data_IF_846377869554
#
_entry.id   IF_846377869554
#
_cell.length_a   1.000
_cell.length_b   1.000
_cell.length_c   1.000
_cell.angle_alpha   90.00
_cell.angle_beta   90.00
_cell.angle_gamma   90.00
#
_symmetry.space_group_name_H-M   'P 1'
#
loop_
_entity.id
_entity.type
_entity.pdbx_description
1 polymer ?
#
# COMPACT_ATOMS: atom_id res chain seq x y z
N UNK A 1 5.59 -0.29 -14.29
CA UNK A 1 6.51 -0.37 -12.97
C UNK A 1 7.78 0.30 -12.66
N UNK A 2 7.66 1.06 -11.18
CA UNK A 2 8.21 1.64 -11.18
C UNK A 2 10.04 0.84 -10.70
N UNK A 3 11.16 2.12 -10.28
CA UNK A 3 12.31 0.90 -9.83
C UNK A 3 12.23 1.29 -7.76
N UNK A 4 12.10 0.27 -7.31
CA UNK A 4 12.22 -0.59 -6.00
C UNK A 4 13.27 0.09 -5.61
N UNK A 5 14.49 0.13 -6.27
CA UNK A 5 15.52 0.55 -5.62
C UNK A 5 15.47 1.82 -5.10
N UNK A 6 15.16 3.13 -5.61
CA UNK A 6 15.10 4.22 -5.59
C UNK A 6 13.66 4.70 -5.02
N UNK A 7 12.97 4.09 -4.11
CA UNK A 7 11.79 4.02 -4.02
C UNK A 7 11.80 5.14 -3.06
N UNK A 8 12.75 5.39 -1.68
CA UNK A 8 13.17 6.51 -1.23
C UNK A 8 14.44 7.05 -0.88
N UNK A 9 15.05 6.83 -2.26
CA UNK A 9 16.64 7.30 -2.39
C UNK A 9 16.60 9.08 -2.68
N UNK A 10 15.90 9.75 -3.54
CA UNK A 10 16.33 11.03 -3.42
C UNK A 10 15.46 11.85 -2.48
N UNK A 11 14.97 11.63 -1.87
CA UNK A 11 13.93 12.69 -0.51
C UNK A 11 13.30 11.79 0.36
N UNK A 12 13.69 10.31 0.67
CA UNK A 12 12.80 9.85 1.99
C UNK A 12 11.63 9.63 1.98
N UNK A 13 10.82 10.16 0.88
CA UNK A 13 9.70 9.81 0.64
C UNK A 13 9.53 8.95 -0.62
N UNK A 14 8.08 7.89 0.09
CA UNK A 14 7.93 7.49 -1.43
C UNK A 14 6.90 7.70 -2.40
N UNK A 15 8.27 8.28 -3.68
CA UNK A 15 7.03 9.44 -4.47
C UNK A 15 5.98 8.52 -5.33
N UNK A 16 5.69 6.84 -5.49
CA UNK A 16 4.80 6.36 -5.89
C UNK A 16 3.33 6.72 -5.04
N UNK A 17 2.84 6.84 -4.02
CA UNK A 17 1.77 7.45 -3.73
C UNK A 17 0.66 8.68 -3.89
N UNK A 18 1.39 9.67 -4.34
CA UNK A 18 1.11 10.59 -4.83
C UNK A 18 0.86 10.74 -6.63
N UNK A 19 -0.28 10.77 -6.88
CA UNK A 19 -0.78 11.44 -8.43
C UNK A 19 0.05 12.74 -8.66
N UNK A 20 0.16 13.99 -8.22
CA UNK A 20 1.13 14.99 -8.64
C UNK A 20 2.11 14.94 -8.84
N UNK A 21 3.12 13.65 -8.26
CA UNK A 21 4.81 14.02 -7.82
C UNK A 21 4.26 12.73 -9.55
N UNK A 22 3.64 11.82 -9.88
CA UNK A 22 3.70 11.08 -11.06
C UNK A 22 3.28 12.17 -12.55
N UNK A 23 2.61 12.98 -12.21
CA UNK A 23 2.48 14.15 -13.37
C UNK A 23 3.75 14.95 -13.29
N UNK A 24 4.30 15.47 -12.82
CA UNK A 24 5.57 16.43 -12.82
C UNK A 24 6.67 15.26 -13.96
N UNK A 25 6.33 13.82 -13.94
CA UNK A 25 7.02 13.13 -14.78
C UNK A 25 6.92 12.97 -16.29
N UNK A 26 5.54 13.28 -16.27
CA UNK A 26 4.90 13.18 -17.72
C UNK A 26 4.71 14.76 -18.34
N UNK A 27 5.45 15.04 -18.74
CA UNK A 27 5.90 16.59 -19.58
C UNK A 27 4.22 17.05 -19.95
N UNK A 28 3.14 18.40 -19.77
CA UNK A 28 2.34 18.06 -20.50
C UNK A 28 2.70 19.27 -20.96
N UNK A 29 2.44 19.80 -22.75
CA UNK A 29 2.29 21.03 -23.52
C UNK A 29 0.79 21.60 -23.39
N UNK A 30 0.77 22.46 -22.34
CA UNK A 30 -0.67 23.40 -22.86
C UNK A 30 -0.87 23.67 -24.06
N UNK A 31 -2.66 23.55 -24.45
CA UNK A 31 -3.19 24.23 -25.75
C UNK A 31 -3.94 23.87 -26.08
N UNK A 32 -5.21 24.29 -25.47
CA UNK A 32 -6.75 24.37 -26.28
C UNK A 32 -7.55 23.01 -26.31
N UNK A 33 -7.93 22.22 -24.97
CA UNK A 33 -8.19 21.17 -25.12
C UNK A 33 -9.21 21.01 -23.41
N UNK A 34 -9.45 21.97 -23.22
CA UNK A 34 -9.28 22.16 -21.78
C UNK A 34 -10.13 21.10 -20.99
N UNK A 35 -11.60 21.21 -21.54
CA UNK A 35 -12.71 20.04 -20.76
C UNK A 35 -12.07 18.72 -21.04
N UNK A 36 -11.89 18.17 -21.93
CA UNK A 36 -11.44 16.60 -22.20
C UNK A 36 -10.33 16.77 -21.20
N UNK A 37 -9.35 17.57 -21.31
CA UNK A 37 -7.99 16.95 -20.46
C UNK A 37 -7.90 17.20 -19.18
N UNK A 38 -9.08 17.88 -18.31
CA UNK A 38 -9.22 17.61 -17.19
C UNK A 38 -10.32 16.61 -16.88
N UNK A 39 -10.93 16.23 -18.10
CA UNK A 39 -11.91 15.01 -17.63
C UNK A 39 -10.87 14.06 -17.69
N UNK A 40 -9.55 13.36 -18.61
CA UNK A 40 -8.43 12.69 -18.71
C UNK A 40 -7.80 12.71 -17.45
N UNK A 41 -7.73 14.15 -16.78
CA UNK A 41 -6.57 14.16 -15.66
C UNK A 41 -7.26 13.73 -14.69
N UNK A 42 -8.76 13.70 -14.29
CA UNK A 42 -9.31 13.59 -13.50
C UNK A 42 -9.64 11.57 -13.53
N UNK A 43 -9.76 11.34 -14.77
CA UNK A 43 -10.01 9.62 -14.82
C UNK A 43 -8.78 8.75 -14.45
N UNK A 44 -7.65 9.36 -15.05
CA UNK A 44 -6.11 9.18 -14.78
C UNK A 44 -6.25 9.06 -13.24
N UNK A 45 -6.88 10.20 -12.34
CA UNK A 45 -6.35 10.11 -11.09
C UNK A 45 -7.27 9.33 -10.11
N UNK A 46 -8.40 8.98 -10.78
CA UNK A 46 -9.48 8.08 -10.31
C UNK A 46 -8.71 7.01 -10.40
N UNK A 47 -8.02 6.25 -11.55
CA UNK A 47 -7.38 5.29 -11.81
C UNK A 47 -6.40 5.00 -11.00
N UNK A 48 -5.61 5.83 -10.89
CA UNK A 48 -4.41 5.38 -9.88
C UNK A 48 -4.59 4.96 -8.35
N UNK A 49 -5.79 6.10 -7.43
CA UNK A 49 -5.83 5.89 -5.92
C UNK A 49 -7.08 4.79 -6.22
N UNK A 50 -7.81 3.80 -7.41
CA UNK A 50 -8.79 2.78 -7.39
C UNK A 50 -7.63 1.67 -7.67
N UNK A 51 -6.48 1.67 -8.27
CA UNK A 51 -5.50 0.53 -8.64
C UNK A 51 -4.86 0.25 -7.13
N UNK A 52 -4.31 1.71 -6.76
CA UNK A 52 -3.82 1.20 -5.50
C UNK A 52 -4.57 0.65 -4.24
N UNK A 53 -5.67 0.85 -3.84
CA UNK A 53 -6.87 0.83 -3.29
C UNK A 53 -6.82 -1.02 -3.23
N UNK A 54 -7.06 -1.53 -4.21
CA UNK A 54 -7.29 -2.45 -5.00
C UNK A 54 -6.18 -3.53 -4.46
N UNK A 55 -4.85 -2.62 -4.95
CA UNK A 55 -3.41 -3.77 -4.76
C UNK A 55 -3.37 -3.87 -3.65
N UNK A 56 -3.26 -2.93 -2.70
CA UNK A 56 -3.55 -3.28 -1.21
C UNK A 56 -4.30 -4.56 -0.45
N UNK A 57 -5.64 -4.33 -1.45
CA UNK A 57 -7.03 -5.57 -0.81
C UNK A 57 -6.47 -6.33 -1.05
N UNK A 58 -5.57 -7.11 -2.44
CA UNK A 58 -5.32 -7.92 -3.02
C UNK A 58 -3.95 -9.00 -2.00
N UNK A 59 -3.16 -7.73 -1.88
CA UNK A 59 -2.30 -8.10 -0.73
C UNK A 59 -2.18 -8.39 0.29
N UNK A 60 -3.61 -7.88 0.98
CA UNK A 60 -4.29 -8.55 2.32
C UNK A 60 -4.56 -9.91 2.47
N UNK A 61 -5.79 -10.84 1.36
CA UNK A 61 -5.74 -11.56 0.71
C UNK A 61 -4.16 -12.28 0.34
N UNK A 62 -3.47 -12.09 -0.04
CA UNK A 62 -2.08 -13.21 -0.02
C UNK A 62 -1.36 -12.64 1.28
N UNK A 63 -1.34 -12.05 1.91
CA UNK A 63 -0.93 -12.50 3.51
C UNK A 63 -1.87 -13.03 4.44
N UNK A 64 -2.78 -13.12 3.81
CA UNK A 64 -4.15 -13.58 4.60
C UNK A 64 -3.65 -15.62 4.77
N UNK A 65 -3.40 -16.18 3.24
CA UNK A 65 -2.83 -17.24 2.94
C UNK A 65 -1.71 -17.64 3.65
N UNK A 66 -1.07 -16.58 3.35
CA UNK A 66 0.69 -17.13 3.74
C UNK A 66 0.51 -17.40 5.33
N UNK A 67 -0.45 -16.40 6.35
CA UNK A 67 -0.75 -16.84 7.49
C UNK A 67 -1.50 -18.34 7.80
N UNK A 68 -2.02 -18.58 6.42
CA UNK A 68 -2.44 -20.21 6.70
C UNK A 68 -1.53 -21.26 6.72
N UNK A 69 -0.25 -20.76 5.79
CA UNK A 69 0.58 -21.34 5.58
C UNK A 69 2.12 -22.04 6.59
N UNK A 70 1.95 -20.46 7.44
CA UNK A 70 2.99 -20.31 8.63
C UNK A 70 1.96 -21.60 9.68
N UNK A 71 0.80 -21.34 9.92
CA UNK A 71 -0.10 -22.33 10.55
C UNK A 71 0.08 -23.53 10.58
N UNK A 72 0.26 -23.98 9.68
CA UNK A 72 0.54 -25.37 8.96
C UNK A 72 1.97 -25.75 9.16
N UNK A 73 3.10 -24.72 9.20
CA UNK A 73 4.48 -25.15 9.53
C UNK A 73 5.14 -25.35 10.54
N UNK A 74 4.40 -24.05 11.32
CA UNK A 74 4.14 -24.18 13.08
C UNK A 74 4.04 -25.51 13.46
N UNK A 75 2.75 -25.89 13.26
CA UNK A 75 2.62 -27.57 13.56
C UNK A 75 3.26 -28.69 13.13
N UNK A 76 3.79 -28.41 12.15
CA UNK A 76 4.87 -29.27 11.64
C UNK A 76 6.17 -29.00 12.46
N UNK A 77 6.63 -28.59 12.58
CA UNK A 77 7.62 -27.83 13.75
C UNK A 77 7.72 -28.56 14.89
N UNK A 78 6.70 -28.27 15.57
CA UNK A 78 6.25 -28.82 16.67
C UNK A 78 5.76 -30.06 16.71
N UNK A 79 5.64 -30.93 15.87
CA UNK A 79 5.12 -32.43 15.74
C UNK A 79 6.68 -33.03 15.79
N UNK A 80 7.57 -32.34 14.89
CA UNK A 80 8.94 -33.01 14.87
C UNK A 80 10.07 -32.64 15.50
N UNK A 81 9.75 -31.42 16.85
CA UNK A 81 10.65 -30.89 17.79
C UNK A 81 10.60 -31.79 19.23
N UNK A 82 10.16 -33.22 19.18
CA UNK A 82 10.36 -33.96 20.70
C UNK A 82 9.96 -33.53 21.42
N UNK A 83 9.08 -32.42 21.86
CA UNK A 83 8.42 -31.67 22.63
C UNK A 83 9.54 -30.22 23.30
N UNK A 84 10.65 -29.86 22.20
CA UNK A 84 11.55 -28.62 22.40
C UNK A 84 10.58 -27.32 22.45
N UNK A 85 9.47 -27.17 21.64
CA UNK A 85 8.66 -26.21 21.60
C UNK A 85 6.75 -26.57 21.61
N UNK A 86 6.42 -25.69 21.90
CA UNK A 86 5.01 -25.77 22.51
C UNK A 86 4.39 -24.81 21.52
N UNK A 87 3.17 -24.76 20.59
CA UNK A 87 2.56 -24.13 19.81
C UNK A 87 2.17 -22.31 20.67
N UNK A 88 2.14 -22.31 21.73
CA UNK A 88 2.33 -20.93 22.12
C UNK A 88 3.54 -19.91 21.75
N UNK A 89 4.49 -20.76 21.76
CA UNK A 89 6.06 -20.02 21.50
C UNK A 89 5.71 -19.31 20.50
N UNK A 90 4.87 -19.94 19.77
CA UNK A 90 4.87 -19.20 18.20
C UNK A 90 3.32 -18.31 18.10
N UNK A 91 2.87 -18.26 18.62
CA UNK A 91 1.32 -17.31 18.77
C UNK A 91 1.83 -15.89 18.64
N UNK A 92 3.10 -15.08 18.23
CA UNK A 92 3.51 -14.34 18.47
C UNK A 92 3.44 -13.86 16.75
N UNK A 93 3.67 -15.17 16.18
CA UNK A 93 3.83 -15.31 14.59
C UNK A 93 2.29 -14.71 14.20
N UNK A 94 1.40 -14.99 14.74
CA UNK A 94 -0.17 -15.14 14.12
C UNK A 94 -0.32 -13.59 14.26
N UNK A 95 0.50 -12.95 15.70
CA UNK A 95 -0.27 -11.72 15.94
C UNK A 95 0.65 -10.92 15.02
N UNK A 96 1.72 -11.35 14.34
CA UNK A 96 2.20 -10.51 13.13
C UNK A 96 1.57 -10.75 12.02
N UNK A 97 1.27 -11.19 12.00
CA UNK A 97 0.35 -11.48 10.35
C UNK A 97 -0.79 -11.09 10.16
N UNK A 98 -1.41 -10.50 11.47
CA UNK A 98 -3.12 -9.86 11.66
C UNK A 98 -2.54 -8.44 11.58
N UNK A 99 -1.49 -8.04 12.46
CA UNK A 99 -0.87 -6.51 12.59
C UNK A 99 -0.76 -6.38 10.88
N UNK A 100 -0.33 -7.34 10.20
CA UNK A 100 0.51 -6.34 8.52
C UNK A 100 -0.86 -6.68 7.92
N UNK A 101 -1.71 -7.58 8.41
CA UNK A 101 -3.01 -7.45 7.45
C UNK A 101 -4.08 -6.08 7.82
N UNK A 102 -3.80 -5.77 9.09
CA UNK A 102 -4.35 -4.76 9.81
C UNK A 102 -4.03 -3.33 9.40
N UNK A 103 -2.54 -3.32 9.11
CA UNK A 103 -1.87 -2.04 8.81
C UNK A 103 -2.18 -2.07 6.64
N UNK A 104 -2.39 -2.96 6.24
CA UNK A 104 -2.74 -2.95 4.70
C UNK A 104 -4.01 -2.62 4.63
N UNK A 105 -4.93 -2.67 5.51
CA UNK A 105 -6.39 -2.60 5.30
C UNK A 105 -6.73 -1.05 5.68
N UNK A 106 -5.60 -0.48 6.69
CA UNK A 106 -5.74 0.81 6.80
C UNK A 106 -5.11 1.62 5.88
N UNK A 107 -4.01 1.24 5.25
CA UNK A 107 -3.02 1.54 4.07
C UNK A 107 -4.11 1.72 2.92
N UNK A 108 -4.91 0.17 3.11
CA UNK A 108 -5.87 0.73 1.36
C UNK A 108 -6.66 1.71 1.78
N UNK A 109 -7.58 2.22 2.61
CA UNK A 109 -8.70 3.28 2.95
C UNK A 109 -7.83 4.63 2.68
N UNK A 110 -6.57 4.12 3.27
CA UNK A 110 -6.34 5.93 2.95
C UNK A 110 -5.96 6.60 1.66
N UNK A 111 -6.18 5.70 0.53
CA UNK A 111 -6.26 5.55 -0.93
C UNK A 111 -7.83 6.73 -0.97
N UNK A 112 -8.54 5.97 -0.66
CA UNK A 112 -9.78 6.34 -0.46
C UNK A 112 -9.65 7.61 0.13
N UNK A 113 -9.51 8.27 1.59
CA UNK A 113 -9.32 8.85 1.92
C UNK A 113 -8.58 10.21 1.03
N UNK A 114 -7.75 9.90 0.89
CA UNK A 114 -6.81 10.87 0.47
C UNK A 114 -7.03 11.48 -1.55
N UNK A 115 -8.49 10.62 -2.55
CA UNK A 115 -8.47 11.03 -3.13
C UNK A 115 -9.68 12.19 -3.15
N UNK A 116 -10.89 11.84 -2.10
CA UNK A 116 -11.51 12.94 -1.76
C UNK A 116 -11.15 13.93 -0.58
N UNK A 117 -10.18 14.28 -0.46
CA UNK A 117 -9.31 14.97 0.74
C UNK A 117 -9.19 16.54 -0.29
N UNK A 118 -9.36 17.55 0.60
CA UNK A 118 -9.73 19.08 -0.29
C UNK A 118 -8.12 20.16 0.56
N UNK A 119 -7.59 20.80 0.20
CA UNK A 119 -6.99 21.05 0.92
C UNK A 119 -5.53 21.02 0.57
N UNK A 120 -4.15 22.03 -0.12
CA UNK A 120 -3.37 21.52 0.06
C UNK A 120 -2.06 21.00 0.80
N UNK A 121 -2.34 21.92 2.28
CA UNK A 121 -1.74 21.26 3.43
C UNK A 121 -2.46 20.33 3.63
N UNK A 122 -3.24 20.07 4.16
CA UNK A 122 -3.88 18.64 4.43
C UNK A 122 -3.56 17.85 3.62
N UNK A 123 -3.71 17.79 2.56
CA UNK A 123 -3.00 16.66 1.45
C UNK A 123 -1.26 16.78 1.87
N UNK A 124 -0.44 17.17 2.20
CA UNK A 124 0.77 17.32 2.29
C UNK A 124 1.34 16.36 3.88
N UNK A 125 0.63 16.90 4.76
CA UNK A 125 0.52 16.15 5.83
C UNK A 125 -0.17 14.60 5.40
N UNK A 126 -1.23 14.58 5.30
CA UNK A 126 -1.62 13.59 4.76
C UNK A 126 -0.80 12.31 4.04
N UNK A 127 -0.33 12.91 3.17
CA UNK A 127 0.66 11.91 2.20
C UNK A 127 2.30 11.56 2.80
N UNK A 128 3.04 12.50 3.62
CA UNK A 128 3.98 12.43 4.25
C UNK A 128 3.56 11.48 5.77
N UNK A 129 2.52 11.18 6.21
CA UNK A 129 2.05 10.28 7.36
C UNK A 129 1.85 8.82 6.82
N UNK A 130 1.19 9.18 5.87
CA UNK A 130 1.09 7.33 4.31
C UNK A 130 2.17 6.86 4.22
N UNK A 131 3.13 7.93 3.38
CA UNK A 131 4.56 7.42 3.13
C UNK A 131 5.59 7.25 4.47
N UNK A 132 5.46 7.15 5.74
CA UNK A 132 6.51 7.06 7.03
C UNK A 132 5.97 5.49 6.87
#
# INVERSE_FOLDING_TARGET
>A
MGDYKNHYAETGIGLCNNFSDLQKVNRAKEGEMKERSRLDMRMRKFVHYATRYKEHLNSVDLDMKRGEQLKSQISFIVSRSNNKYTLSEFEFMNEIIELVCKARRALANTYSMRFFMTGKRKKAFFDFIQAD
#
